data_IF_523192038023
#
_entry.id   IF_523192038023
#
_cell.length_a   1.000
_cell.length_b   1.000
_cell.length_c   1.000
_cell.angle_alpha   90.00
_cell.angle_beta   90.00
_cell.angle_gamma   90.00
#
_symmetry.space_group_name_H-M   'P 1'
#
loop_
_entity.id
_entity.type
_entity.pdbx_description
1 polymer ?
#
# COMPACT_ATOMS: atom_id res chain seq x y z
N UNK A 1 11.38 22.73 -14.98
CA UNK A 1 12.05 22.12 -13.93
C UNK A 1 12.21 20.30 -14.09
N UNK A 2 13.45 19.55 -14.34
CA UNK A 2 13.84 18.60 -14.57
C UNK A 2 12.96 17.59 -13.37
N UNK A 3 11.78 16.84 -13.14
CA UNK A 3 11.24 16.01 -12.46
C UNK A 3 11.75 14.62 -12.69
N UNK A 4 12.87 14.40 -11.43
CA UNK A 4 13.70 12.81 -11.13
C UNK A 4 12.20 12.20 -11.51
N UNK A 5 12.81 10.78 -12.48
CA UNK A 5 12.13 9.93 -12.43
C UNK A 5 12.36 9.01 -11.35
N UNK A 6 11.01 8.65 -10.38
CA UNK A 6 11.05 7.76 -9.17
C UNK A 6 10.94 6.13 -9.57
N UNK A 7 11.65 5.33 -9.44
CA UNK A 7 11.06 3.48 -9.37
C UNK A 7 10.50 3.56 -8.23
N UNK A 8 9.58 2.80 -8.44
CA UNK A 8 8.49 2.17 -6.95
C UNK A 8 8.95 0.66 -7.71
N UNK A 9 9.49 -0.22 -6.35
CA UNK A 9 8.93 -1.74 -6.79
C UNK A 9 8.37 -1.88 -5.40
N UNK A 10 7.50 -3.26 -6.21
CA UNK A 10 6.27 -3.38 -5.69
C UNK A 10 6.24 -5.08 -5.18
N UNK A 11 7.01 -5.48 -4.39
CA UNK A 11 7.46 -7.14 -4.14
C UNK A 11 6.05 -7.65 -3.57
N UNK A 12 5.74 -6.67 -2.65
CA UNK A 12 4.21 -7.27 -1.40
C UNK A 12 3.35 -7.53 -2.75
N UNK A 13 3.00 -6.74 -3.88
CA UNK A 13 1.78 -7.37 -5.02
C UNK A 13 1.89 -8.68 -5.39
N UNK A 14 3.23 -8.60 -6.19
CA UNK A 14 4.09 -10.12 -6.83
C UNK A 14 3.72 -11.04 -5.20
N UNK A 15 4.34 -10.87 -4.33
CA UNK A 15 4.02 -12.01 -3.62
C UNK A 15 2.62 -12.40 -2.83
N UNK A 16 1.58 -11.26 -3.03
CA UNK A 16 0.28 -11.42 -2.78
C UNK A 16 -0.44 -12.51 -3.25
N UNK A 17 -0.09 -12.15 -4.65
CA UNK A 17 -0.85 -13.47 -5.49
C UNK A 17 -0.67 -15.17 -5.87
N UNK A 18 1.30 -14.90 -4.92
CA UNK A 18 1.69 -16.52 -5.09
C UNK A 18 0.57 -17.47 -4.73
N UNK A 19 0.83 -18.62 -5.11
CA UNK A 19 0.10 -19.85 -4.66
C UNK A 19 0.37 -20.22 -3.15
N UNK A 20 1.89 -20.64 -3.18
CA UNK A 20 2.51 -21.01 -1.63
C UNK A 20 2.98 -20.04 -0.84
N UNK A 21 2.86 -20.65 -0.11
CA UNK A 21 3.30 -19.35 1.19
C UNK A 21 5.17 -19.11 1.42
N UNK A 22 5.42 -17.87 1.03
CA UNK A 22 6.46 -17.58 0.95
C UNK A 22 6.99 -17.27 2.74
N UNK A 23 8.33 -18.14 3.49
CA UNK A 23 8.55 -17.82 4.49
C UNK A 23 8.96 -16.47 4.73
N UNK A 24 8.51 -16.03 6.33
CA UNK A 24 9.30 -15.04 6.69
C UNK A 24 10.58 -14.63 6.18
N UNK A 25 11.95 -15.42 6.22
CA UNK A 25 13.35 -15.04 6.34
C UNK A 25 13.12 -14.87 4.50
N UNK A 26 12.34 -15.65 3.53
CA UNK A 26 13.13 -15.52 2.10
C UNK A 26 12.22 -13.98 2.36
N UNK A 27 11.05 -13.49 2.67
CA UNK A 27 10.60 -12.19 2.51
C UNK A 27 11.85 -11.33 2.87
N UNK A 28 12.30 -11.09 4.35
CA UNK A 28 13.28 -10.54 4.54
C UNK A 28 14.35 -10.18 3.58
N UNK A 29 15.01 -11.67 3.16
CA UNK A 29 15.91 -11.92 2.32
C UNK A 29 15.84 -10.89 1.37
N UNK A 30 15.02 -11.23 0.39
CA UNK A 30 14.50 -10.69 -0.82
C UNK A 30 14.57 -9.07 -0.85
N UNK A 31 13.41 -9.00 0.27
CA UNK A 31 13.53 -6.92 1.08
C UNK A 31 14.88 -6.65 0.76
N UNK A 32 15.66 -7.20 1.72
CA UNK A 32 17.06 -6.45 2.17
C UNK A 32 18.00 -6.86 0.80
N UNK A 33 17.37 -7.22 0.01
CA UNK A 33 17.97 -7.63 -1.75
C UNK A 33 17.62 -6.38 -1.90
N UNK A 34 16.48 -5.80 -2.49
CA UNK A 34 15.70 -4.46 -3.49
C UNK A 34 16.22 -3.47 -2.58
N UNK A 35 16.57 -3.50 -1.26
CA UNK A 35 17.17 -2.52 -0.40
C UNK A 35 18.59 -1.86 -0.79
N UNK A 36 19.14 -2.46 -1.53
CA UNK A 36 20.42 -2.35 -2.15
C UNK A 36 20.82 -1.81 -3.42
N UNK A 37 19.38 -2.22 -4.07
CA UNK A 37 19.29 -1.78 -5.76
C UNK A 37 19.19 -0.06 -5.29
N UNK A 38 18.55 0.18 -4.77
CA UNK A 38 18.72 2.11 -5.12
C UNK A 38 17.20 2.42 -5.35
N UNK A 39 15.99 2.17 -5.05
CA UNK A 39 14.50 2.12 -5.69
C UNK A 39 14.79 2.98 -5.10
N UNK A 40 14.00 4.58 -4.96
CA UNK A 40 13.19 5.36 -4.64
C UNK A 40 12.11 4.96 -3.13
N UNK A 41 11.18 3.60 -3.45
CA UNK A 41 10.36 3.25 -2.90
C UNK A 41 10.11 1.97 -2.62
N UNK A 42 9.95 0.90 -1.99
CA UNK A 42 9.40 -0.56 -1.54
C UNK A 42 8.31 -0.50 -1.08
N UNK A 43 7.21 -1.10 -2.13
CA UNK A 43 5.99 -1.34 -1.51
C UNK A 43 6.27 -3.03 -0.74
N UNK A 44 6.23 -3.07 0.08
CA UNK A 44 7.10 -4.27 1.43
C UNK A 44 6.76 -5.16 1.83
N UNK A 45 4.94 -4.89 2.19
CA UNK A 45 4.13 -5.38 3.03
C UNK A 45 2.95 -4.97 3.41
N UNK A 46 1.67 -5.03 3.47
CA UNK A 46 0.11 -5.00 4.27
C UNK A 46 -0.03 -5.12 5.62
N UNK A 47 -0.25 -4.17 6.16
CA UNK A 47 -1.11 -4.94 7.31
C UNK A 47 -2.87 -4.92 7.31
N UNK A 48 -3.47 -5.40 6.32
CA UNK A 48 -4.63 -5.83 6.24
C UNK A 48 -4.93 -7.01 6.67
N UNK A 49 -6.05 -7.45 7.12
CA UNK A 49 -6.49 -8.79 7.80
C UNK A 49 -5.88 -10.14 6.82
N UNK A 50 -5.04 -10.67 7.84
CA UNK A 50 -4.33 -11.96 7.59
C UNK A 50 -5.42 -13.05 7.16
N UNK A 51 -6.80 -13.17 7.32
CA UNK A 51 -8.18 -13.91 6.52
C UNK A 51 -8.38 -13.43 5.18
N UNK A 52 -8.00 -12.11 4.96
CA UNK A 52 -8.20 -11.41 3.88
C UNK A 52 -6.79 -12.03 2.92
N UNK A 53 -5.63 -12.00 3.02
CA UNK A 53 -4.18 -11.86 2.53
C UNK A 53 -3.02 -12.66 3.78
N UNK A 54 -3.09 -14.41 3.59
CA UNK A 54 -2.80 -14.94 4.33
C UNK A 54 -1.05 -14.36 4.41
N UNK A 55 -0.64 -14.38 2.84
CA UNK A 55 0.63 -14.30 2.38
C UNK A 55 1.45 -13.12 3.26
N UNK A 56 0.95 -12.30 3.72
CA UNK A 56 0.96 -10.58 4.19
C UNK A 56 0.77 -10.97 6.14
N UNK A 57 0.40 -11.94 6.43
CA UNK A 57 0.71 -11.77 8.13
C UNK A 57 1.38 -11.74 8.82
N UNK A 58 2.34 -11.86 8.32
CA UNK A 58 3.86 -12.00 8.79
C UNK A 58 4.62 -10.38 8.70
N UNK A 59 4.03 -9.52 8.10
CA UNK A 59 4.20 -8.39 7.64
C UNK A 59 4.80 -7.45 8.82
N UNK A 60 4.62 -7.49 10.17
CA UNK A 60 5.25 -6.68 11.54
C UNK A 60 6.02 -7.66 11.96
N UNK A 61 6.55 -8.79 11.37
CA UNK A 61 7.86 -9.82 12.21
C UNK A 61 9.19 -9.30 10.54
N UNK A 62 8.82 -9.23 9.72
CA UNK A 62 8.91 -8.72 8.20
C UNK A 62 10.33 -7.36 8.86
N UNK A 63 8.82 -6.24 8.90
CA UNK A 63 9.52 -4.80 9.22
C UNK A 63 10.54 -5.20 10.23
N UNK A 64 10.44 -5.96 11.29
CA UNK A 64 11.50 -5.61 12.60
C UNK A 64 12.72 -6.06 12.21
N UNK A 65 12.69 -6.82 11.18
CA UNK A 65 14.03 -8.09 10.56
C UNK A 65 14.82 -7.36 9.29
N UNK A 66 13.93 -6.76 8.53
CA UNK A 66 14.61 -6.14 7.12
C UNK A 66 15.91 -4.85 8.10
N UNK A 67 17.00 -4.82 7.46
CA UNK A 67 18.03 -4.08 7.15
C UNK A 67 18.02 -2.38 6.51
N UNK A 68 17.45 -1.68 6.94
CA UNK A 68 16.97 -0.49 6.07
C UNK A 68 17.40 0.66 6.43
N UNK A 69 17.95 0.78 7.73
CA UNK A 69 18.96 1.85 8.90
C UNK A 69 20.04 2.38 7.69
N UNK A 70 20.55 1.46 6.51
CA UNK A 70 21.70 2.13 5.33
C UNK A 70 21.06 2.41 3.93
N UNK A 71 20.06 2.17 4.14
CA UNK A 71 18.99 2.58 2.77
C UNK A 71 18.21 3.98 2.63
N UNK A 72 18.93 4.29 1.19
CA UNK A 72 17.48 5.82 0.99
C UNK A 72 16.54 5.79 0.85
N UNK A 73 16.45 4.01 0.42
CA UNK A 73 14.74 3.95 -0.47
C UNK A 73 13.73 3.81 1.26
N UNK A 74 12.53 4.38 0.47
CA UNK A 74 11.68 4.34 1.47
C UNK A 74 10.65 3.39 1.60
N UNK A 75 9.91 2.85 2.57
CA UNK A 75 9.22 2.04 2.90
C UNK A 75 7.43 2.32 2.72
N UNK A 76 6.85 1.71 2.11
CA UNK A 76 5.63 1.89 1.94
C UNK A 76 4.42 -0.07 2.26
N UNK A 77 4.04 0.58 2.93
CA UNK A 77 2.96 -0.79 3.51
C UNK A 77 1.29 -0.09 2.97
N UNK A 78 0.88 -1.35 2.56
CA UNK A 78 -0.90 -1.20 2.31
C UNK A 78 -1.64 -1.36 3.75
N UNK A 79 -2.80 -0.33 3.80
CA UNK A 79 -3.48 -0.24 4.83
C UNK A 79 -4.77 -0.66 4.03
N UNK A 80 -5.57 -0.87 4.72
CA UNK A 80 -7.20 -0.83 3.80
C UNK A 80 -8.48 -0.10 5.04
N UNK A 81 -8.01 -0.08 6.23
CA UNK A 81 -8.49 0.56 7.48
C UNK A 81 -7.96 1.03 8.79
N UNK A 82 -8.30 1.89 9.35
CA UNK A 82 -8.08 2.57 10.23
C UNK A 82 -7.01 2.42 11.28
N UNK A 83 -7.71 1.15 11.67
CA UNK A 83 -6.51 -0.15 12.59
C UNK A 83 -5.59 -0.55 11.96
N UNK A 84 -5.51 -0.72 10.46
CA UNK A 84 -4.24 -0.97 9.99
C UNK A 84 -3.26 0.36 10.14
N UNK A 85 -3.75 1.10 9.61
CA UNK A 85 -2.78 2.39 9.96
C UNK A 85 -2.71 2.63 11.11
N UNK A 86 -3.08 2.67 12.21
CA UNK A 86 -2.63 2.90 13.57
C UNK A 86 -1.37 1.34 13.60
N UNK A 87 -1.68 -0.06 13.38
CA UNK A 87 -1.04 -0.76 13.88
C UNK A 87 0.57 -0.75 12.86
N UNK A 88 0.63 0.11 11.72
CA UNK A 88 1.52 0.25 10.59
C UNK A 88 2.50 1.86 11.28
N UNK A 89 2.09 2.99 11.65
CA UNK A 89 2.36 3.99 12.01
C UNK A 89 3.16 4.26 13.10
N UNK A 90 3.32 3.12 13.92
CA UNK A 90 4.45 2.88 14.58
C UNK A 90 5.72 2.58 14.57
N UNK A 91 6.03 2.13 13.29
CA UNK A 91 6.75 1.85 12.46
C UNK A 91 7.72 2.75 12.15
N UNK A 92 9.01 3.16 12.66
CA UNK A 92 9.73 4.50 12.23
C UNK A 92 10.26 4.41 10.92
N UNK A 93 10.68 3.11 10.50
CA UNK A 93 11.33 2.70 9.18
C UNK A 93 9.95 3.17 7.49
N UNK A 94 8.60 2.94 7.99
CA UNK A 94 7.56 2.81 7.18
C UNK A 94 7.51 4.82 6.69
N UNK A 95 7.82 4.68 5.69
CA UNK A 95 7.30 6.83 5.20
C UNK A 95 6.30 6.76 5.05
N UNK A 96 5.65 5.84 4.14
CA UNK A 96 4.45 5.82 3.00
C UNK A 96 3.34 4.72 3.91
N UNK A 97 2.14 5.02 3.67
CA UNK A 97 0.73 4.13 3.88
C UNK A 97 -0.11 4.09 2.55
N UNK A 98 -0.28 3.33 1.83
CA UNK A 98 -0.76 3.04 0.82
C UNK A 98 -2.10 2.45 1.22
N UNK A 99 -3.20 3.67 0.74
CA UNK A 99 -4.55 3.21 0.57
C UNK A 99 -5.39 2.59 -0.58
N UNK A 100 -5.58 1.93 -0.84
CA UNK A 100 -6.78 0.86 -1.97
C UNK A 100 -8.00 2.14 -1.89
N UNK A 101 -8.02 3.06 -3.13
CA UNK A 101 -9.41 3.61 -3.38
C UNK A 101 -10.01 3.32 -4.80
N UNK A 102 -11.17 3.13 -5.36
CA UNK A 102 -11.29 3.09 -6.67
C UNK A 102 -12.53 3.94 -7.02
N UNK A 103 -12.19 4.04 -8.44
CA UNK A 103 -13.43 5.00 -8.82
C UNK A 103 -14.57 4.35 -9.34
N UNK A 104 -14.29 3.13 -9.84
CA UNK A 104 -15.62 2.07 -9.83
C UNK A 104 -16.22 1.33 -8.11
N UNK A 105 -17.18 1.69 -8.22
CA UNK A 105 -18.51 1.78 -6.92
C UNK A 105 -18.40 -0.36 -7.02
N UNK A 106 -18.62 -1.19 -7.80
CA UNK A 106 -18.76 -2.16 -7.86
C UNK A 106 -17.26 -2.82 -7.07
N UNK A 107 -16.12 -2.37 -7.61
CA UNK A 107 -14.73 -2.79 -7.33
C UNK A 107 -14.30 -2.17 -5.62
N UNK A 108 -14.79 -1.21 -5.30
CA UNK A 108 -14.99 -0.38 -4.06
C UNK A 108 -15.28 -1.60 -2.79
N UNK A 109 -16.92 -2.05 -3.02
CA UNK A 109 -17.09 -3.07 -2.18
C UNK A 109 -16.70 -4.05 -2.82
N UNK A 110 -16.21 -5.07 -3.35
CA UNK A 110 -16.00 -6.44 -3.66
C UNK A 110 -14.32 -6.27 -2.91
N UNK A 111 -13.84 -5.43 -3.16
CA UNK A 111 -12.62 -5.33 -2.48
C UNK A 111 -11.92 -5.07 -0.93
N UNK A 112 -13.10 -3.97 -0.87
CA UNK A 112 -12.76 -3.58 0.91
C UNK A 112 -13.99 -3.32 1.92
N UNK A 113 -15.26 -3.83 1.03
CA UNK A 113 -16.68 -4.08 1.53
C UNK A 113 -17.29 -2.76 1.92
N UNK A 114 -16.61 -1.44 1.50
CA UNK A 114 -17.05 -0.59 1.84
C UNK A 114 -17.52 0.57 0.38
N UNK A 115 -18.47 1.33 0.29
CA UNK A 115 -18.55 2.23 -0.71
C UNK A 115 -17.57 3.21 -1.01
N UNK A 116 -17.52 3.89 -2.38
CA UNK A 116 -16.58 5.14 -2.51
C UNK A 116 -16.97 6.10 -1.12
N UNK A 117 -17.90 6.41 -1.38
CA UNK A 117 -17.91 7.66 0.30
C UNK A 117 -17.78 7.19 1.09
N UNK A 118 -17.63 6.19 2.06
CA UNK A 118 -16.91 5.62 2.72
C UNK A 118 -15.95 5.85 3.02
N UNK A 119 -15.47 5.41 1.42
CA UNK A 119 -13.84 5.00 1.82
C UNK A 119 -13.14 6.49 1.35
N UNK A 120 -13.54 7.43 1.09
CA UNK A 120 -12.93 8.68 1.06
C UNK A 120 -13.20 9.45 2.55
N UNK A 121 -14.44 9.24 3.51
CA UNK A 121 -14.20 9.62 4.43
C UNK A 121 -12.85 8.87 5.29
N UNK A 122 -12.56 7.76 5.26
CA UNK A 122 -11.37 6.94 5.50
C UNK A 122 -10.05 7.62 5.39
N UNK A 123 -9.89 8.31 4.55
CA UNK A 123 -9.45 8.60 3.27
C UNK A 123 -8.47 10.08 4.48
N UNK A 124 -9.53 10.74 4.57
CA UNK A 124 -9.39 11.76 5.58
C UNK A 124 -8.62 11.46 7.13
N UNK A 125 -9.31 10.79 7.87
CA UNK A 125 -8.90 9.92 9.23
C UNK A 125 -7.74 9.78 9.12
N UNK A 126 -7.56 8.73 7.74
CA UNK A 126 -5.90 8.15 7.75
C UNK A 126 -5.33 9.27 7.22
N UNK A 127 -5.28 10.25 6.81
CA UNK A 127 -4.49 11.42 6.42
C UNK A 127 -4.33 12.11 7.53
N UNK A 128 -5.15 12.35 8.37
CA UNK A 128 -4.95 13.04 9.57
C UNK A 128 -4.23 11.92 10.80
N UNK A 129 -3.92 10.55 10.90
CA UNK A 129 -3.32 10.16 11.16
C UNK A 129 -1.94 9.61 10.53
N UNK A 130 -1.39 10.10 9.40
CA UNK A 130 -0.25 9.95 9.33
C UNK A 130 0.13 11.42 9.26
N UNK A 131 -0.57 12.63 9.03
CA UNK A 131 0.24 13.99 9.59
C UNK A 131 0.64 13.97 11.24
N UNK A 132 0.12 13.32 11.76
CA UNK A 132 0.47 13.28 13.39
C UNK A 132 1.47 12.64 13.92
N UNK A 133 1.45 11.59 12.48
CA UNK A 133 2.88 10.51 12.96
C UNK A 133 3.95 10.67 12.08
N UNK A 134 3.97 11.35 11.21
CA UNK A 134 5.07 12.12 9.99
C UNK A 134 5.20 11.18 9.24
N UNK A 135 4.14 10.79 8.73
CA UNK A 135 4.43 9.82 7.50
C UNK A 135 3.44 9.89 6.53
N UNK A 136 3.79 9.85 5.38
CA UNK A 136 2.98 10.28 4.08
C UNK A 136 1.76 9.57 3.71
N UNK A 137 0.31 9.92 3.23
CA UNK A 137 -0.47 8.92 2.83
C UNK A 137 -0.67 8.51 0.84
N UNK A 138 -0.56 7.60 0.45
CA UNK A 138 -0.80 7.43 -0.69
C UNK A 138 -2.05 6.54 -1.10
N UNK A 139 -2.55 7.38 -1.61
CA UNK A 139 -3.94 6.82 -2.68
C UNK A 139 -3.82 5.94 -3.56
N UNK A 140 -4.28 5.20 -4.06
CA UNK A 140 -4.29 4.34 -5.17
C UNK A 140 -5.87 4.63 -5.90
N UNK A 141 -5.61 5.38 -6.93
CA UNK A 141 -6.71 5.21 -7.75
C UNK A 141 -6.96 3.96 -8.82
N UNK A 142 -7.77 3.48 -8.12
CA UNK A 142 -7.97 2.09 -8.66
C UNK A 142 -9.43 2.09 -10.16
N UNK A 143 -9.33 1.14 -11.05
CA UNK A 143 -10.23 0.92 -11.95
C UNK A 143 -10.09 2.81 -12.93
N UNK A 144 -9.50 3.45 -12.72
CA UNK A 144 -8.99 4.98 -13.51
C UNK A 144 -8.81 4.66 -14.97
N UNK A 145 -8.94 3.33 -15.52
CA UNK A 145 -8.45 3.32 -16.66
C UNK A 145 -9.83 2.67 -17.24
N UNK A 146 -10.14 1.80 -16.31
CA UNK A 146 -11.44 0.84 -16.98
C UNK A 146 -11.81 0.03 -15.50
N UNK A 147 -12.66 -1.04 -15.96
CA UNK A 147 -13.16 -1.52 -15.13
C UNK A 147 -13.84 -3.19 -15.63
N UNK A 148 -13.83 -4.20 -15.23
CA UNK A 148 -14.55 -5.71 -15.73
C UNK A 148 -16.01 -5.67 -15.20
N UNK A 149 -16.37 -4.26 -14.50
CA UNK A 149 -17.92 -4.83 -14.03
C UNK A 149 -18.86 -4.13 -15.01
N UNK A 150 -18.75 -3.00 -15.76
CA UNK A 150 -19.51 -2.49 -16.41
C UNK A 150 -19.87 -1.09 -15.87
N UNK A 151 -19.11 -0.63 -14.86
CA UNK A 151 -19.23 0.58 -14.22
C UNK A 151 -18.48 1.64 -14.86
N UNK A 152 -19.22 2.67 -14.90
CA UNK A 152 -18.49 3.99 -15.57
C UNK A 152 -17.60 4.53 -15.47
N UNK A 153 -17.00 5.07 -16.28
CA UNK A 153 -15.20 5.13 -16.14
C UNK A 153 -14.98 6.12 -17.47
N UNK A 154 -13.62 7.29 -16.87
CA UNK A 154 -13.57 8.22 -18.18
C UNK A 154 -12.44 9.05 -17.26
N UNK A 155 -12.00 9.86 -18.10
CA UNK A 155 -10.64 10.71 -17.83
C UNK A 155 -11.56 12.25 -16.95
N UNK A 156 -12.46 12.48 -16.51
CA UNK A 156 -13.76 13.47 -15.91
C UNK A 156 -13.55 12.55 -14.79
N UNK A 157 -13.94 11.99 -14.03
CA UNK A 157 -14.22 10.75 -13.18
C UNK A 157 -12.87 10.81 -12.47
N UNK A 158 -11.60 10.51 -12.81
CA UNK A 158 -10.48 10.25 -12.43
C UNK A 158 -10.03 11.79 -12.26
N UNK A 159 -9.98 12.81 -12.84
CA UNK A 159 -9.99 14.38 -12.73
C UNK A 159 -10.48 15.08 -11.48
N UNK A 160 -11.61 14.75 -10.98
CA UNK A 160 -12.71 15.14 -10.03
C UNK A 160 -11.87 14.56 -8.71
N UNK A 161 -10.80 13.10 -8.62
CA UNK A 161 -9.99 12.65 -7.95
C UNK A 161 -8.94 12.68 -7.35
N UNK A 162 -8.13 14.58 -7.88
CA UNK A 162 -6.66 14.29 -8.61
C UNK A 162 -6.81 16.08 -7.43
#
# INVERSE_FOLDING_TARGET
MNQKIKLIECPRDAMQGWPHLISTNKKIEYINSLLQVGFDTIDFGSFVSPKAIPQMADTNEVIRKIKNKKSKTKLLAIIAKERAAQDAVVYDEIRYLGFPCSVSETFQLRNTHSTIKESLGRVEEIQNLCIKNKKELVVYISMGFGNPYGDVYNEEIVFDWV
#
